data_IF_377968230487
#
_entry.id   IF_377968230487
#
_cell.length_a   1.000
_cell.length_b   1.000
_cell.length_c   1.000
_cell.angle_alpha   90.00
_cell.angle_beta   90.00
_cell.angle_gamma   90.00
#
_symmetry.space_group_name_H-M   'P 1'
#
loop_
_entity.id
_entity.type
_entity.pdbx_description
1 polymer ?
#
# COMPACT_ATOMS: atom_id res chain seq x y z
N UNK A 1 3.55 16.28 3.51
CA UNK A 1 4.30 15.25 4.19
C UNK A 1 4.98 14.43 2.47
N UNK A 2 5.56 13.69 3.01
CA UNK A 2 6.05 12.80 1.50
C UNK A 2 6.88 11.74 2.00
N UNK A 3 6.23 10.73 1.16
CA UNK A 3 7.40 9.36 1.40
C UNK A 3 7.62 9.09 -0.26
N UNK A 4 8.94 8.74 -0.32
CA UNK A 4 8.90 8.13 -1.90
C UNK A 4 9.45 6.21 -2.11
N UNK A 5 8.85 5.76 -2.13
CA UNK A 5 9.22 4.48 -2.32
C UNK A 5 9.84 3.97 -3.49
N UNK A 6 10.89 2.68 -3.30
CA UNK A 6 11.20 1.94 -4.97
C UNK A 6 11.31 0.69 -4.39
N UNK A 7 10.72 -0.21 -5.49
CA UNK A 7 10.98 -1.40 -5.48
C UNK A 7 11.33 -2.07 -7.00
N UNK A 8 12.66 -2.68 -7.62
CA UNK A 8 12.75 -2.61 -8.65
C UNK A 8 12.94 -1.32 -9.46
N UNK A 9 12.08 -1.16 -10.79
CA UNK A 9 12.27 -0.37 -11.60
C UNK A 9 10.39 0.18 -11.52
N UNK A 10 9.79 0.42 -10.16
CA UNK A 10 8.80 1.12 -9.83
C UNK A 10 8.89 1.88 -8.35
N UNK A 11 8.73 3.07 -8.93
CA UNK A 11 8.86 4.06 -8.26
C UNK A 11 7.27 4.85 -7.65
N UNK A 12 7.45 4.63 -6.72
CA UNK A 12 6.16 5.32 -6.16
C UNK A 12 6.43 7.10 -5.34
N UNK A 13 6.04 8.13 -5.54
CA UNK A 13 5.68 9.08 -4.18
C UNK A 13 4.18 9.56 -3.91
N UNK A 14 4.21 9.12 -2.58
CA UNK A 14 3.32 10.13 -2.24
C UNK A 14 3.23 11.28 -1.60
N UNK A 15 2.71 12.08 -1.97
CA UNK A 15 3.20 14.00 -1.29
C UNK A 15 1.47 14.36 -1.01
N UNK A 16 1.68 15.00 0.46
CA UNK A 16 0.49 15.62 0.55
C UNK A 16 0.26 17.20 0.38
N UNK A 17 -0.63 17.57 -0.65
CA UNK A 17 -0.71 19.22 -0.75
C UNK A 17 -1.78 20.05 -0.38
N UNK A 18 -1.41 20.70 0.34
CA UNK A 18 -2.29 21.75 1.41
C UNK A 18 -3.57 21.00 2.17
N UNK A 19 -3.00 20.10 2.82
CA UNK A 19 -3.65 19.36 4.22
C UNK A 19 -4.87 19.22 3.34
N UNK A 20 -4.89 19.04 1.82
CA UNK A 20 -6.82 18.19 1.19
C UNK A 20 -6.37 17.10 0.08
N UNK A 21 -5.48 17.53 -0.56
CA UNK A 21 -5.69 16.58 -1.98
C UNK A 21 -3.73 15.60 -1.59
N UNK A 22 -4.20 14.12 -1.92
CA UNK A 22 -2.81 13.31 -1.77
C UNK A 22 -2.54 13.54 -3.45
N UNK A 23 -1.41 13.77 -3.67
CA UNK A 23 -0.73 13.34 -4.90
C UNK A 23 -0.04 12.29 -5.00
N UNK A 24 -0.51 11.49 -6.05
CA UNK A 24 0.20 10.34 -6.30
C UNK A 24 0.79 10.06 -8.17
N UNK A 25 2.51 9.96 -7.73
CA UNK A 25 3.02 9.46 -8.48
C UNK A 25 3.43 8.36 -8.86
N UNK A 26 3.38 7.57 -9.50
CA UNK A 26 3.49 6.58 -10.41
C UNK A 26 4.81 6.10 -11.30
N UNK A 27 6.11 5.82 -11.15
CA UNK A 27 6.70 5.42 -12.16
C UNK A 27 6.96 4.23 -12.51
N UNK A 28 6.98 3.39 -13.40
CA UNK A 28 7.06 2.31 -13.80
C UNK A 28 8.08 2.33 -15.17
N UNK A 29 9.14 1.33 -15.73
CA UNK A 29 9.99 1.43 -16.63
C UNK A 29 9.33 2.06 -17.96
N UNK A 30 7.74 1.47 -18.08
CA UNK A 30 7.57 1.97 -19.84
C UNK A 30 6.20 3.24 -19.41
N UNK A 31 5.80 3.42 -18.10
CA UNK A 31 4.35 4.23 -18.05
C UNK A 31 4.84 5.23 -16.61
N UNK A 32 5.01 6.70 -16.65
CA UNK A 32 4.43 7.16 -15.36
C UNK A 32 2.81 7.51 -15.15
N UNK A 33 2.34 7.59 -14.30
CA UNK A 33 1.37 7.87 -13.76
C UNK A 33 0.99 9.20 -12.76
N UNK A 34 0.00 10.01 -13.07
CA UNK A 34 -0.32 10.80 -11.73
C UNK A 34 -1.71 11.13 -11.56
N UNK A 35 -2.08 11.47 -10.24
CA UNK A 35 -3.15 11.51 -10.06
C UNK A 35 -3.48 11.96 -8.65
N UNK A 36 -4.20 12.89 -8.28
CA UNK A 36 -4.78 13.27 -7.22
C UNK A 36 -6.15 12.37 -6.69
N UNK A 37 -5.72 12.29 -4.96
CA UNK A 37 -6.92 12.19 -4.29
C UNK A 37 -7.53 12.67 -2.77
N UNK A 38 -8.46 12.69 -2.52
CA UNK A 38 -8.64 14.06 -1.71
C UNK A 38 -8.63 13.07 -0.40
N UNK A 39 -8.27 13.65 0.61
CA UNK A 39 -7.65 12.73 1.82
C UNK A 39 -8.79 12.49 2.49
N UNK A 40 -10.24 13.11 2.72
CA UNK A 40 -11.19 12.83 2.82
C UNK A 40 -11.94 11.02 2.49
N UNK A 41 -11.71 10.98 1.10
CA UNK A 41 -11.94 9.58 0.43
C UNK A 41 -10.89 8.75 0.64
N UNK A 42 -10.02 8.86 1.51
CA UNK A 42 -9.27 7.71 1.80
C UNK A 42 -9.25 6.76 3.18
N UNK A 43 -9.20 5.51 2.92
CA UNK A 43 -9.64 4.11 3.55
C UNK A 43 -8.83 5.10 5.59
N UNK A 44 -9.84 4.43 6.35
CA UNK A 44 -9.15 4.27 7.40
C UNK A 44 -8.80 3.18 8.33
N UNK A 45 -8.91 1.66 7.15
CA UNK A 45 -8.84 0.36 7.67
C UNK A 45 -7.44 0.23 6.99
N UNK A 46 -6.58 -0.79 7.52
CA UNK A 46 -4.83 -0.94 7.11
C UNK A 46 -5.30 -2.75 7.26
N UNK A 47 -5.11 -2.49 6.19
CA UNK A 47 -4.90 -4.26 5.72
C UNK A 47 -3.70 -4.56 5.42
N UNK A 48 -2.79 -5.32 5.51
CA UNK A 48 -1.35 -6.11 5.37
C UNK A 48 -1.72 -7.52 3.96
N UNK A 49 -1.11 -7.28 3.82
CA UNK A 49 -1.00 -8.27 2.67
C UNK A 49 0.88 -9.04 2.32
N UNK A 50 1.03 -9.94 3.00
CA UNK A 50 2.34 -10.74 2.91
C UNK A 50 2.49 -11.45 2.01
N UNK A 51 2.87 -12.35 1.04
CA UNK A 51 3.56 -12.56 -0.18
C UNK A 51 4.40 -13.66 0.08
N UNK A 52 4.48 -14.92 0.95
CA UNK A 52 5.52 -15.92 0.94
C UNK A 52 6.20 -16.29 -0.19
N UNK A 53 7.75 -16.40 0.55
CA UNK A 53 8.64 -16.93 -0.93
C UNK A 53 8.70 -18.36 -1.04
N UNK A 54 7.68 -19.12 -0.37
CA UNK A 54 7.92 -20.74 -0.75
C UNK A 54 7.70 -21.34 -2.04
N UNK A 55 6.66 -20.60 -2.30
CA UNK A 55 6.77 -20.97 -3.76
C UNK A 55 7.53 -20.88 -5.14
N UNK A 56 8.22 -19.39 -4.40
CA UNK A 56 9.41 -19.48 -5.41
C UNK A 56 10.73 -19.86 -5.34
N UNK A 57 10.73 -19.97 -3.73
CA UNK A 57 11.91 -21.73 -3.41
C UNK A 57 11.87 -22.45 -3.78
N UNK A 58 10.28 -23.41 -4.14
CA UNK A 58 9.91 -24.72 -4.65
C UNK A 58 10.77 -24.18 -5.81
N UNK A 59 9.89 -23.49 -6.78
CA UNK A 59 10.24 -23.15 -8.71
C UNK A 59 11.49 -22.99 -8.28
N UNK A 60 12.65 -22.41 -7.83
CA UNK A 60 14.03 -22.06 -8.35
C UNK A 60 15.00 -23.54 -7.74
N UNK A 61 14.13 -24.01 -6.48
CA UNK A 61 15.06 -25.24 -6.15
C UNK A 61 14.91 -26.68 -7.34
N UNK A 62 13.72 -26.40 -8.06
CA UNK A 62 13.58 -27.53 -9.22
C UNK A 62 14.54 -27.23 -10.53
N UNK A 63 14.81 -26.17 -10.50
CA UNK A 63 15.43 -25.51 -11.77
C UNK A 63 17.21 -25.66 -11.04
N UNK A 64 17.55 -26.20 -9.85
CA UNK A 64 18.71 -25.90 -9.89
C UNK A 64 18.96 -27.66 -9.68
N UNK A 65 17.62 -28.64 -9.60
CA UNK A 65 18.18 -30.05 -9.50
C UNK A 65 18.10 -30.32 -11.04
N UNK A 66 17.52 -30.03 -12.18
CA UNK A 66 17.80 -29.67 -13.51
C UNK A 66 19.00 -29.92 -13.69
N UNK A 67 19.22 -28.71 -13.12
CA UNK A 67 20.75 -28.10 -13.81
C UNK A 67 21.77 -29.21 -13.31
N UNK A 68 21.58 -30.17 -12.31
CA UNK A 68 22.51 -30.71 -11.36
C UNK A 68 22.71 -32.00 -12.50
N UNK A 69 21.11 -32.76 -13.07
CA UNK A 69 21.02 -33.86 -13.46
C UNK A 69 21.75 -33.43 -14.86
N UNK A 70 21.53 -32.48 -15.48
CA UNK A 70 22.08 -32.28 -16.37
C UNK A 70 23.97 -32.45 -16.59
N UNK A 71 24.61 -32.20 -15.20
CA UNK A 71 25.84 -31.84 -15.35
C UNK A 71 26.51 -33.62 -14.95
N UNK A 72 25.43 -34.47 -13.95
CA UNK A 72 25.85 -35.50 -13.73
C UNK A 72 26.04 -36.45 -15.23
N UNK A 73 25.70 -36.23 -16.39
CA UNK A 73 25.80 -36.67 -18.05
C UNK A 73 27.17 -36.32 -17.85
N UNK A 74 27.63 -35.41 -18.22
CA UNK A 74 28.97 -34.73 -18.30
C UNK A 74 30.12 -35.28 -17.60
N UNK A 75 29.90 -36.13 -16.40
CA UNK A 75 30.69 -36.60 -15.32
C UNK A 75 30.45 -37.60 -15.44
N UNK A 76 29.38 -38.44 -16.49
CA UNK A 76 29.44 -40.17 -16.37
C UNK A 76 29.80 -40.65 -17.98
N UNK A 77 29.49 -39.37 -19.17
CA UNK A 77 30.05 -39.65 -20.63
C UNK A 77 31.02 -38.65 -21.29
N UNK A 78 31.85 -39.53 -21.73
CA UNK A 78 33.33 -38.71 -22.26
C UNK A 78 32.54 -37.77 -23.15
N UNK A 79 32.42 -36.42 -22.93
CA UNK A 79 31.99 -35.49 -23.86
C UNK A 79 33.02 -35.12 -25.06
N UNK A 80 33.83 -36.58 -25.99
CA UNK A 80 34.64 -36.05 -27.12
C UNK A 80 34.33 -35.33 -27.99
N UNK A 81 32.84 -35.47 -28.67
CA UNK A 81 32.30 -35.01 -29.82
C UNK A 81 31.51 -33.29 -29.57
N UNK A 82 31.26 -33.22 -28.37
CA UNK A 82 30.73 -31.98 -28.05
C UNK A 82 28.70 -32.39 -28.17
N UNK A 83 28.72 -33.78 -28.13
CA UNK A 83 27.67 -34.24 -28.43
C UNK A 83 26.32 -33.42 -27.41
N UNK A 84 26.86 -33.63 -26.38
CA UNK A 84 26.14 -32.87 -24.83
C UNK A 84 26.11 -31.40 -24.26
N UNK A 85 27.14 -30.94 -25.29
CA UNK A 85 27.24 -29.85 -25.37
C UNK A 85 25.91 -28.36 -24.70
N UNK A 86 24.66 -28.64 -25.49
CA UNK A 86 23.39 -28.56 -25.36
C UNK A 86 22.71 -28.65 -23.79
N UNK A 87 23.12 -29.99 -23.26
CA UNK A 87 23.15 -30.06 -21.82
C UNK A 87 23.88 -29.06 -20.68
N UNK A 88 25.28 -28.71 -21.08
CA UNK A 88 25.90 -28.11 -20.59
C UNK A 88 25.71 -26.77 -19.97
N UNK A 89 25.39 -26.27 -21.75
CA UNK A 89 25.18 -24.67 -21.75
C UNK A 89 23.15 -24.78 -20.54
N UNK A 90 22.49 -25.70 -21.18
CA UNK A 90 21.44 -25.61 -20.70
C UNK A 90 21.05 -26.18 -19.27
N UNK A 91 21.85 -26.71 -18.63
CA UNK A 91 22.35 -26.47 -17.01
C UNK A 91 23.09 -25.40 -16.49
N UNK A 92 23.97 -24.60 -17.21
CA UNK A 92 24.19 -23.50 -16.69
C UNK A 92 22.92 -22.34 -16.74
N UNK A 93 22.07 -21.99 -17.77
CA UNK A 93 21.17 -21.73 -17.76
C UNK A 93 19.92 -21.61 -16.87
N UNK A 94 19.99 -22.96 -16.32
CA UNK A 94 18.60 -22.75 -15.42
C UNK A 94 19.48 -22.57 -14.34
N UNK A 95 20.45 -23.20 -13.78
CA UNK A 95 20.99 -22.04 -12.65
C UNK A 95 20.42 -20.56 -12.80
N UNK A 96 20.93 -20.15 -13.48
CA UNK A 96 21.04 -18.68 -13.63
C UNK A 96 19.32 -18.23 -13.19
N UNK A 97 18.42 -19.05 -13.99
CA UNK A 97 17.10 -18.90 -13.68
C UNK A 97 16.67 -19.36 -12.33
N UNK A 98 17.17 -20.58 -11.68
CA UNK A 98 17.09 -20.61 -10.18
C UNK A 98 17.55 -19.84 -9.37
N UNK A 99 18.35 -19.04 -9.20
CA UNK A 99 19.20 -17.66 -9.01
C UNK A 99 18.47 -16.26 -8.86
N UNK A 100 17.44 -16.04 -9.74
CA UNK A 100 16.67 -15.31 -10.31
C UNK A 100 15.59 -15.35 -9.74
N UNK A 101 14.99 -16.53 -9.56
CA UNK A 101 13.50 -16.86 -8.75
C UNK A 101 13.91 -16.36 -7.20
N UNK A 102 15.61 -17.16 -6.58
CA UNK A 102 15.74 -16.55 -5.05
C UNK A 102 15.83 -15.23 -4.47
N UNK A 103 16.16 -14.40 -5.86
CA UNK A 103 16.39 -12.67 -5.69
C UNK A 103 15.07 -12.39 -6.36
N UNK A 104 13.77 -12.65 -6.20
CA UNK A 104 12.82 -12.16 -6.84
C UNK A 104 12.47 -10.97 -5.58
N UNK A 105 11.75 -9.90 -6.00
CA UNK A 105 11.68 -9.05 -4.91
C UNK A 105 9.70 -9.65 -4.73
N UNK A 106 10.15 -9.80 -3.16
CA UNK A 106 8.75 -9.88 -2.70
C UNK A 106 7.51 -9.01 -2.58
N UNK A 107 6.07 -9.24 -3.05
CA UNK A 107 4.99 -7.87 -3.43
C UNK A 107 4.71 -7.57 -1.69
N UNK A 108 4.99 -7.55 -0.86
CA UNK A 108 4.38 -7.10 0.31
C UNK A 108 3.57 -5.60 0.42
N UNK A 109 2.51 -5.63 0.60
CA UNK A 109 2.00 -4.26 0.41
C UNK A 109 0.87 -3.66 1.49
N UNK A 110 0.93 -2.36 2.28
CA UNK A 110 0.08 -1.93 2.81
C UNK A 110 -1.10 -1.47 2.01
N UNK A 111 -2.15 -1.56 2.10
CA UNK A 111 -3.37 -1.58 1.85
C UNK A 111 -4.03 -0.46 2.86
N UNK A 112 -4.23 0.66 2.51
CA UNK A 112 -5.92 1.78 2.95
C UNK A 112 -7.10 1.48 2.50
N UNK A 113 -8.03 1.18 3.40
CA UNK A 113 -9.19 0.48 2.16
C UNK A 113 -10.38 1.36 3.47
N UNK A 114 -11.22 0.93 2.60
CA UNK A 114 -12.94 1.70 3.40
C UNK A 114 -13.19 3.11 3.53
N UNK A 115 -12.85 3.31 2.48
CA UNK A 115 -12.98 4.82 1.50
C UNK A 115 -13.33 4.41 0.49
N UNK A 116 -13.50 5.40 -0.55
CA UNK A 116 -13.91 5.80 -2.24
C UNK A 116 -12.51 5.63 -2.63
N UNK A 117 -11.63 5.89 -2.19
CA UNK A 117 -9.61 5.60 -3.06
C UNK A 117 -9.05 4.58 -2.17
N UNK A 118 -8.94 3.49 -2.45
CA UNK A 118 -7.83 2.54 -2.06
C UNK A 118 -6.17 2.73 -2.51
N UNK A 119 -5.68 2.83 -1.57
CA UNK A 119 -3.87 3.41 -1.63
C UNK A 119 -3.34 1.98 -1.48
N UNK A 120 -2.40 1.46 -1.98
CA UNK A 120 -1.77 0.65 -1.57
C UNK A 120 -0.09 1.35 -1.98
N UNK A 121 0.71 0.59 -0.47
CA UNK A 121 1.90 1.30 -0.10
C UNK A 121 3.34 -0.29 -0.26
N UNK A 122 4.36 0.12 -0.72
CA UNK A 122 5.19 -1.13 -0.53
C UNK A 122 5.44 -1.19 0.79
N UNK A 123 5.38 -2.35 1.60
CA UNK A 123 5.04 -2.23 3.02
C UNK A 123 6.66 -2.38 3.23
N UNK A 124 7.64 -2.97 2.34
CA UNK A 124 9.01 -2.77 3.10
C UNK A 124 10.27 -1.49 2.51
N UNK A 125 9.16 -0.93 1.92
CA UNK A 125 10.47 0.22 1.49
C UNK A 125 9.69 1.62 1.44
N UNK A 126 10.12 2.60 1.95
CA UNK A 126 11.34 2.62 2.43
C UNK A 126 12.03 1.71 3.61
N UNK A 127 10.87 2.34 4.11
CA UNK A 127 11.48 0.49 5.79
C UNK A 127 9.62 0.26 6.34
N UNK A 128 9.30 -0.60 6.80
CA UNK A 128 8.30 -1.15 7.28
C UNK A 128 7.33 0.08 8.48
N UNK A 129 8.11 0.16 9.07
CA UNK A 129 8.02 1.51 9.82
C UNK A 129 7.88 2.81 9.99
N UNK A 130 8.55 3.15 8.65
CA UNK A 130 8.14 4.83 8.10
C UNK A 130 6.85 4.35 7.11
N UNK A 131 6.00 3.23 6.85
CA UNK A 131 5.44 3.17 5.95
C UNK A 131 4.42 3.12 6.62
N UNK A 132 4.38 2.42 7.65
CA UNK A 132 2.88 2.49 9.02
C UNK A 132 2.84 4.12 9.26
N UNK A 133 4.38 4.34 9.97
CA UNK A 133 3.89 5.76 10.75
C UNK A 133 3.38 6.82 9.47
N UNK A 134 3.62 6.86 8.27
CA UNK A 134 3.19 7.22 7.55
C UNK A 134 1.52 7.32 6.81
N UNK A 135 1.29 5.66 7.07
CA UNK A 135 -0.13 5.40 6.82
C UNK A 135 -0.91 5.95 8.03
N UNK A 136 -0.74 5.73 8.70
CA UNK A 136 -1.35 6.27 10.71
C UNK A 136 -1.22 8.19 10.32
N UNK A 137 -0.15 8.90 10.18
CA UNK A 137 -0.19 10.35 10.19
C UNK A 137 -1.41 9.98 8.99
N UNK A 138 -1.95 9.60 7.77
CA UNK A 138 -2.51 10.14 6.49
C UNK A 138 -3.89 9.62 7.19
N UNK A 139 -4.02 8.80 7.78
CA UNK A 139 -5.17 8.21 8.14
C UNK A 139 -5.66 9.39 9.54
N UNK A 140 -4.70 9.95 10.25
CA UNK A 140 -4.65 11.35 11.30
C UNK A 140 -5.73 12.40 10.24
N UNK A 141 -4.55 12.58 9.35
CA UNK A 141 -4.83 14.05 8.81
C UNK A 141 -6.49 13.83 8.00
N UNK A 142 -6.80 12.75 7.21
CA UNK A 142 -8.15 12.58 6.56
C UNK A 142 -9.18 12.70 7.92
N UNK A 143 -9.12 12.14 9.09
CA UNK A 143 -10.17 12.00 10.24
C UNK A 143 -10.19 13.12 10.72
N UNK A 144 -9.11 13.65 11.28
CA UNK A 144 -9.60 15.36 11.61
C UNK A 144 -9.93 16.86 10.39
N UNK A 145 -9.55 16.22 9.16
CA UNK A 145 -10.54 16.75 7.85
C UNK A 145 -12.03 16.31 7.86
N UNK A 146 -11.93 15.70 7.88
CA UNK A 146 -13.61 15.30 8.27
C UNK A 146 -14.50 15.50 9.34
N UNK A 147 -13.33 15.43 10.56
CA UNK A 147 -14.75 15.88 11.95
C UNK A 147 -14.72 17.08 11.62
N UNK A 148 -13.68 17.93 10.90
CA UNK A 148 -13.64 20.03 10.89
C UNK A 148 -14.32 20.05 10.11
N UNK A 149 -14.81 19.15 8.84
CA UNK A 149 -16.30 20.27 7.87
C UNK A 149 -17.36 19.20 8.41
N UNK A 150 -17.55 18.18 9.37
CA UNK A 150 -18.95 18.14 9.01
C UNK A 150 -19.10 18.06 10.83
N UNK A 151 -18.33 18.64 11.64
CA UNK A 151 -18.61 19.37 13.55
C UNK A 151 -19.22 20.83 13.13
N UNK A 152 -18.55 21.33 11.70
CA UNK A 152 -18.60 23.38 11.77
C UNK A 152 -19.99 23.36 11.81
N UNK A 153 -20.11 24.29 13.19
CA UNK A 153 -21.51 24.91 13.32
C UNK A 153 -22.12 25.77 12.59
N UNK A 154 -23.56 25.61 11.13
CA UNK A 154 -23.77 25.92 10.84
C UNK A 154 -25.29 26.51 11.36
N UNK A 155 -25.94 27.48 11.44
CA UNK A 155 -27.24 27.81 11.83
C UNK A 155 -27.88 28.43 10.76
N UNK A 156 -27.85 27.90 9.56
CA UNK A 156 -28.81 28.15 8.50
C UNK A 156 -29.08 26.30 8.27
N UNK A 157 -28.40 25.05 8.61
CA UNK A 157 -28.67 23.79 8.63
C UNK A 157 -29.43 23.32 9.60
N UNK A 158 -30.89 22.74 9.17
CA UNK A 158 -31.34 22.29 9.66
C UNK A 158 -31.47 21.17 11.03
N UNK A 159 -31.80 21.24 12.53
CA UNK A 159 -31.33 20.73 12.95
C UNK A 159 -31.24 19.36 13.10
N UNK A 160 -31.90 18.73 12.67
CA UNK A 160 -31.84 16.90 12.20
C UNK A 160 -30.88 16.78 11.30
N UNK A 161 -30.43 17.49 9.85
CA UNK A 161 -29.03 17.49 9.33
C UNK A 161 -27.90 17.37 10.17
N UNK A 162 -28.17 18.55 11.02
CA UNK A 162 -26.68 18.64 11.85
C UNK A 162 -26.99 17.17 13.12
N UNK A 163 -27.77 16.70 13.65
CA UNK A 163 -27.56 14.99 14.66
C UNK A 163 -26.88 14.29 13.96
N UNK A 164 -27.70 13.97 12.57
CA UNK A 164 -27.40 12.84 11.65
C UNK A 164 -25.83 13.01 11.17
N UNK A 165 -25.16 14.20 10.84
CA UNK A 165 -23.95 14.61 11.10
C UNK A 165 -23.41 13.97 12.20
N UNK A 166 -23.34 14.46 13.31
CA UNK A 166 -22.70 14.43 14.67
C UNK A 166 -22.83 12.71 14.86
N UNK A 167 -24.17 12.57 14.34
CA UNK A 167 -24.34 10.77 14.55
C UNK A 167 -23.49 10.22 14.52
N UNK A 168 -23.29 10.21 12.64
CA UNK A 168 -22.74 9.61 11.97
C UNK A 168 -20.90 9.79 12.26
N UNK A 169 -20.23 10.97 12.72
CA UNK A 169 -18.83 11.48 13.07
C UNK A 169 -18.91 10.60 14.83
N UNK A 170 -20.03 10.39 15.28
CA UNK A 170 -19.67 9.17 16.27
C UNK A 170 -19.57 7.82 16.55
N UNK A 171 -20.51 7.21 15.68
CA UNK A 171 -20.96 5.61 14.82
C UNK A 171 -19.10 5.61 13.88
N UNK A 172 -18.53 6.74 13.43
CA UNK A 172 -17.44 6.27 12.70
C UNK A 172 -16.17 6.36 13.60
N UNK A 173 -16.27 6.39 15.00
CA UNK A 173 -15.32 7.05 15.82
C UNK A 173 -14.60 8.17 15.74
N UNK A 174 -15.26 9.21 15.25
CA UNK A 174 -14.18 10.19 14.45
C UNK A 174 -13.92 11.33 15.76
N UNK A 175 -15.37 11.22 16.60
CA UNK A 175 -15.70 11.94 17.72
C UNK A 175 -15.49 10.57 19.00
N UNK A 176 -16.13 11.16 19.76
CA UNK A 176 -15.65 10.63 21.56
C UNK A 176 -17.63 10.99 21.66
N UNK A 177 -17.92 10.82 22.62
CA UNK A 177 -19.33 10.88 23.53
C UNK A 177 -19.29 12.46 23.93
N UNK A 178 -18.13 13.06 25.15
CA UNK A 178 -18.09 14.31 25.05
C UNK A 178 -17.85 15.53 23.87
N UNK A 179 -17.41 15.24 23.19
CA UNK A 179 -17.30 15.90 21.69
C UNK A 179 -18.99 16.04 21.46
N UNK A 180 -19.41 15.08 21.10
CA UNK A 180 -20.33 14.56 20.85
C UNK A 180 -21.54 15.74 21.19
N UNK A 181 -21.45 15.73 22.89
CA UNK A 181 -22.30 16.37 23.55
C UNK A 181 -21.99 17.82 23.52
N UNK A 182 -20.69 18.14 23.44
CA UNK A 182 -20.14 19.77 23.18
C UNK A 182 -21.04 20.07 22.12
N UNK A 183 -20.53 19.34 21.02
CA UNK A 183 -20.89 20.26 19.45
C UNK A 183 -22.48 20.25 19.82
N UNK A 184 -23.17 19.80 20.40
CA UNK A 184 -24.79 19.38 20.34
C UNK A 184 -25.05 20.77 21.54
N UNK A 185 -24.75 20.84 22.30
CA UNK A 185 -24.67 22.21 23.47
C UNK A 185 -24.90 23.39 22.74
N UNK A 186 -23.28 23.64 21.66
CA UNK A 186 -22.69 24.67 20.68
C UNK A 186 -23.79 24.92 19.87
N UNK A 187 -24.27 24.38 18.53
CA UNK A 187 -25.19 24.03 18.36
C UNK A 187 -26.50 24.80 18.94
N UNK A 188 -27.61 24.17 20.11
CA UNK A 188 -28.56 25.35 20.77
C UNK A 188 -28.44 26.48 20.93
N UNK A 189 -27.04 26.64 20.96
CA UNK A 189 -26.75 28.29 22.22
C UNK A 189 -26.36 28.92 20.63
N UNK A 190 -25.96 27.94 19.40
CA UNK A 190 -26.04 28.84 18.49
C UNK A 190 -27.42 29.26 17.99
N UNK A 191 -28.34 28.60 17.88
CA UNK A 191 -29.33 28.86 17.48
C UNK A 191 -30.36 30.01 18.28
N UNK A 192 -30.16 29.93 19.50
CA UNK A 192 -30.53 31.38 20.68
C UNK A 192 -30.40 32.50 20.39
N UNK A 193 -29.00 32.32 19.58
CA UNK A 193 -28.30 33.98 19.79
C UNK A 193 -28.85 34.83 18.34
N UNK A 194 -29.46 33.43 17.33
CA UNK A 194 -29.59 33.94 15.99
C UNK A 194 -31.51 34.61 16.43
#
# INVERSE_FOLDING_TARGET
MKITQKKGSKTQEFELINDSELLIKEKSFLNSKEWTVDIESIGHHKIVEEHSRNGLRIVGSCFILIALTSWIVFFVEDNLNGEFDGLIWGGLFSVLLGITCFKAPLNNFLILNGGYSNLKFFLDSPSREEVEAFADKLIVVSKNKIREKYSRIDSDLPEDTFMNQLNWLLNSKLINEEEYNEKKREYKISKLIK
#
